data_IF_139568213071
#
_entry.id   IF_139568213071
#
_cell.length_a   1.000
_cell.length_b   1.000
_cell.length_c   1.000
_cell.angle_alpha   90.00
_cell.angle_beta   90.00
_cell.angle_gamma   90.00
#
_symmetry.space_group_name_H-M   'P 1'
#
loop_
_entity.id
_entity.type
_entity.pdbx_description
1 polymer ?
#
# COMPACT_ATOMS: atom_id res chain seq x y z
N UNK A 1 19.85 -0.95 -6.38
CA UNK A 1 18.85 -2.57 -6.10
C UNK A 1 19.33 -2.74 -7.88
N UNK A 2 19.59 -1.86 -8.40
CA UNK A 2 19.92 -2.68 -10.08
C UNK A 2 21.18 -3.07 -9.91
N UNK A 3 22.60 -2.24 -9.48
CA UNK A 3 23.47 -2.81 -9.28
C UNK A 3 23.21 -4.42 -8.70
N UNK A 4 22.18 -4.48 -7.30
CA UNK A 4 22.22 -5.85 -6.85
C UNK A 4 21.50 -7.04 -7.87
N UNK A 5 21.10 -6.73 -8.96
CA UNK A 5 20.36 -7.55 -9.89
C UNK A 5 19.37 -7.71 -9.73
N UNK A 6 18.30 -6.46 -9.02
CA UNK A 6 16.83 -6.08 -9.04
C UNK A 6 16.61 -5.24 -10.33
N UNK A 7 15.59 -5.79 -10.66
CA UNK A 7 15.09 -4.83 -11.66
C UNK A 7 13.73 -4.03 -10.69
N UNK A 8 13.40 -2.59 -10.97
CA UNK A 8 13.14 -1.32 -10.48
C UNK A 8 12.25 -0.55 -11.36
N UNK A 9 10.64 -0.72 -10.98
CA UNK A 9 9.45 0.70 -11.40
C UNK A 9 9.50 1.29 -10.51
N UNK A 10 9.34 2.33 -10.70
CA UNK A 10 9.32 3.62 -10.44
C UNK A 10 8.05 4.76 -10.91
N UNK A 11 6.99 5.08 -9.93
CA UNK A 11 5.42 5.63 -9.79
C UNK A 11 5.74 6.98 -9.44
N UNK A 12 6.86 7.79 -9.82
CA UNK A 12 6.44 9.47 -9.49
C UNK A 12 5.35 9.83 -9.66
N UNK A 13 4.05 9.44 -8.43
CA UNK A 13 2.98 10.44 -8.74
C UNK A 13 3.13 11.76 -9.06
N UNK A 14 4.06 12.65 -8.96
CA UNK A 14 4.23 13.59 -8.76
C UNK A 14 4.50 14.78 -10.36
N UNK A 15 5.62 13.71 -10.40
CA UNK A 15 6.47 13.66 -11.88
C UNK A 15 5.71 13.34 -13.03
N UNK A 16 4.23 12.42 -12.77
CA UNK A 16 3.30 12.08 -13.02
C UNK A 16 2.18 13.11 -13.77
N UNK A 17 2.32 13.89 -13.06
CA UNK A 17 1.23 14.92 -12.70
C UNK A 17 -0.56 13.92 -12.35
N UNK A 18 -0.15 12.45 -11.57
CA UNK A 18 -1.28 11.76 -11.32
C UNK A 18 -2.37 12.47 -10.65
N UNK A 19 -3.44 12.22 -11.14
CA UNK A 19 -4.61 12.64 -10.74
C UNK A 19 -5.15 12.17 -9.45
N UNK A 20 -5.43 11.90 -8.35
CA UNK A 20 -5.73 11.50 -6.87
C UNK A 20 -7.49 11.13 -7.03
N UNK A 21 -7.87 12.14 -8.00
CA UNK A 21 -9.73 12.09 -8.15
C UNK A 21 -10.54 10.85 -8.32
N UNK A 22 -10.93 9.93 -7.87
CA UNK A 22 -11.14 8.28 -8.33
C UNK A 22 -13.06 9.12 -8.54
N UNK A 23 -13.40 9.20 -10.21
CA UNK A 23 -14.68 9.34 -10.73
C UNK A 23 -14.45 8.26 -11.96
N UNK A 24 -15.78 9.42 -13.39
CA UNK A 24 -15.61 8.34 -14.42
C UNK A 24 -14.63 8.91 -15.23
N UNK A 25 -13.56 9.54 -15.29
CA UNK A 25 -12.82 9.63 -15.83
C UNK A 25 -11.38 8.04 -15.36
N UNK A 26 -11.80 7.64 -14.38
CA UNK A 26 -10.91 5.89 -14.27
C UNK A 26 -11.43 5.32 -15.41
N UNK A 27 -12.55 5.60 -16.36
CA UNK A 27 -12.91 4.24 -17.18
C UNK A 27 -13.08 5.19 -18.48
N UNK A 28 -12.79 3.74 -19.47
CA UNK A 28 -13.18 4.30 -21.06
C UNK A 28 -14.26 3.86 -21.50
N UNK A 29 -14.99 3.06 -21.00
CA UNK A 29 -16.25 2.38 -20.76
C UNK A 29 -17.28 2.41 -19.78
N UNK A 30 -18.69 2.54 -20.06
CA UNK A 30 -19.64 2.60 -19.02
C UNK A 30 -20.47 1.88 -18.81
N UNK A 31 -20.35 1.06 -17.13
CA UNK A 31 -21.57 0.13 -17.02
C UNK A 31 -22.67 0.82 -16.90
N UNK A 32 -23.01 1.79 -16.08
CA UNK A 32 -24.03 2.40 -15.91
C UNK A 32 -23.95 3.73 -15.68
N UNK A 33 -24.85 4.24 -16.64
CA UNK A 33 -24.68 5.99 -17.17
C UNK A 33 -25.01 6.97 -16.63
N UNK A 34 -26.68 6.87 -15.90
CA UNK A 34 -27.43 7.53 -14.97
C UNK A 34 -26.45 7.06 -13.55
N UNK A 35 -26.24 6.97 -12.81
CA UNK A 35 -25.48 6.84 -11.53
C UNK A 35 -23.85 6.05 -11.44
N UNK A 36 -22.95 7.13 -10.96
CA UNK A 36 -21.64 6.45 -10.64
C UNK A 36 -21.48 5.42 -9.43
N UNK A 37 -22.03 4.20 -10.18
CA UNK A 37 -21.39 3.35 -8.43
C UNK A 37 -19.93 2.35 -8.37
N UNK A 38 -18.99 3.38 -8.49
CA UNK A 38 -17.56 2.75 -8.77
C UNK A 38 -17.25 1.59 -8.81
N UNK A 39 -17.54 0.06 -7.84
CA UNK A 39 -17.53 -1.29 -7.96
C UNK A 39 -18.20 -1.47 -9.46
N UNK A 40 -19.11 -1.44 -9.82
CA UNK A 40 -19.91 -1.49 -10.64
C UNK A 40 -19.32 -1.38 -12.14
N UNK A 41 -18.47 0.27 -11.80
CA UNK A 41 -18.09 0.86 -13.51
C UNK A 41 -16.34 -0.45 -13.39
N UNK A 42 -15.85 -0.66 -12.28
CA UNK A 42 -14.89 -0.95 -12.07
C UNK A 42 -14.95 -2.69 -12.07
N UNK A 43 -15.86 -3.34 -12.28
CA UNK A 43 -16.17 -4.10 -12.50
C UNK A 43 -16.77 -4.62 -13.78
N UNK A 44 -17.23 -3.33 -14.12
CA UNK A 44 -16.93 -3.40 -16.16
C UNK A 44 -16.07 -3.45 -17.02
N UNK A 45 -15.35 -2.43 -16.01
CA UNK A 45 -13.96 -2.33 -17.05
C UNK A 45 -12.64 -2.94 -16.40
N UNK A 46 -13.21 -3.95 -15.66
CA UNK A 46 -12.66 -5.54 -15.32
C UNK A 46 -12.37 -6.54 -16.51
N UNK A 47 -13.68 -6.27 -16.87
CA UNK A 47 -14.55 -7.70 -18.02
C UNK A 47 -14.23 -6.54 -19.86
N UNK A 48 -13.51 -5.60 -19.77
CA UNK A 48 -14.12 -4.78 -21.09
C UNK A 48 -12.78 -4.19 -21.29
N UNK A 49 -11.49 -4.48 -20.72
CA UNK A 49 -10.62 -3.63 -21.08
C UNK A 49 -10.77 -1.82 -20.89
N UNK A 50 -11.36 -1.62 -20.00
CA UNK A 50 -12.46 -0.31 -19.73
C UNK A 50 -11.41 0.68 -18.71
N UNK A 51 -10.24 0.39 -17.89
CA UNK A 51 -9.84 1.51 -17.60
C UNK A 51 -9.17 2.59 -18.14
N UNK A 52 -8.53 3.72 -17.41
CA UNK A 52 -8.23 4.91 -18.64
C UNK A 52 -6.77 4.48 -18.77
N UNK A 53 -6.15 5.14 -19.20
CA UNK A 53 -4.46 4.28 -19.78
C UNK A 53 -3.40 4.52 -18.67
N UNK A 54 -3.52 5.60 -17.50
CA UNK A 54 -2.86 5.79 -16.48
C UNK A 54 -3.07 4.78 -15.34
N UNK A 55 -4.21 4.34 -15.21
CA UNK A 55 -4.58 3.20 -14.34
C UNK A 55 -4.28 1.58 -14.75
N UNK A 56 -4.25 1.92 -16.32
CA UNK A 56 -3.53 0.30 -16.37
C UNK A 56 -2.24 0.12 -16.55
N UNK A 57 -1.60 1.54 -16.25
CA UNK A 57 0.14 1.35 -16.93
C UNK A 57 0.08 1.43 -15.20
N UNK A 58 -0.53 1.74 -14.23
CA UNK A 58 0.11 1.30 -12.52
C UNK A 58 -0.49 -0.06 -12.25
N UNK A 59 -1.50 -0.57 -13.20
CA UNK A 59 -2.18 -2.07 -13.09
C UNK A 59 -1.17 -3.09 -13.15
N UNK A 60 -0.36 -2.60 -14.83
CA UNK A 60 0.59 -3.89 -15.39
C UNK A 60 1.91 -3.52 -14.36
N UNK A 61 2.07 -2.48 -13.71
CA UNK A 61 3.28 -2.58 -13.11
C UNK A 61 3.11 -3.35 -11.29
N UNK A 62 1.98 -3.40 -10.73
CA UNK A 62 1.53 -4.20 -9.92
C UNK A 62 1.99 -5.66 -10.04
N UNK A 63 1.40 -5.89 -11.37
CA UNK A 63 1.37 -7.04 -12.00
C UNK A 63 2.11 -7.78 -12.28
N UNK A 64 3.73 -7.08 -12.48
CA UNK A 64 4.56 -7.26 -12.40
C UNK A 64 5.53 -7.71 -11.45
N UNK A 65 5.14 -6.64 -10.44
CA UNK A 65 6.07 -6.41 -8.95
C UNK A 65 6.25 -7.70 -7.70
N UNK A 66 7.39 -7.78 -7.58
CA UNK A 66 7.05 -9.11 -6.56
C UNK A 66 7.34 -8.09 -4.81
N UNK A 67 7.56 -7.37 -5.17
CA UNK A 67 7.85 -6.47 -4.11
C UNK A 67 6.87 -4.89 -4.45
N UNK A 68 5.96 -4.39 -3.33
CA UNK A 68 5.50 -3.09 -3.51
C UNK A 68 5.94 -2.77 -2.18
N UNK A 69 6.44 -1.17 -2.69
CA UNK A 69 7.08 0.02 -1.77
C UNK A 69 6.34 0.95 -1.63
N UNK A 70 5.70 1.70 -0.83
CA UNK A 70 4.66 2.71 -0.49
C UNK A 70 6.28 3.51 0.39
N UNK A 71 6.31 4.64 -0.34
CA UNK A 71 7.24 5.18 -0.22
C UNK A 71 6.54 7.05 0.04
N UNK A 72 6.53 7.68 1.37
CA UNK A 72 5.84 8.73 1.66
C UNK A 72 5.79 9.53 2.71
N UNK A 73 6.07 11.00 3.20
CA UNK A 73 5.96 11.49 4.41
C UNK A 73 4.28 11.48 5.30
N UNK A 74 4.71 10.83 6.02
CA UNK A 74 3.35 10.64 6.52
C UNK A 74 2.25 12.15 7.51
N UNK A 75 1.45 12.02 6.58
CA UNK A 75 0.71 13.00 6.73
C UNK A 75 -0.57 12.89 7.39
N UNK A 76 -1.53 13.66 8.34
CA UNK A 76 -2.33 13.72 9.22
C UNK A 76 -2.47 12.60 9.72
N UNK A 77 -0.80 11.34 9.83
CA UNK A 77 -0.99 10.32 10.36
C UNK A 77 -1.96 8.93 9.53
N UNK A 78 -1.51 9.29 8.15
CA UNK A 78 -2.02 8.77 7.18
C UNK A 78 -1.26 8.90 5.18
N UNK A 79 -1.78 8.31 4.60
CA UNK A 79 -1.40 8.42 3.13
C UNK A 79 -1.54 9.78 2.65
N UNK A 80 -0.70 10.49 2.23
CA UNK A 80 -0.68 12.03 1.30
C UNK A 80 -1.73 11.66 0.36
N UNK A 81 -2.92 12.64 0.24
CA UNK A 81 -3.93 12.50 -0.51
C UNK A 81 -3.70 11.57 -2.13
N UNK A 82 -2.48 12.31 -2.69
CA UNK A 82 -2.02 11.33 -3.93
C UNK A 82 -1.54 10.19 -3.82
N UNK A 83 -1.43 9.60 -3.16
CA UNK A 83 -0.83 8.22 -2.65
C UNK A 83 -2.65 7.52 -2.17
N UNK A 84 -3.14 8.10 -1.40
CA UNK A 84 -4.19 7.88 -1.55
C UNK A 84 -5.31 7.84 -2.44
N UNK A 85 -5.70 8.72 -3.15
CA UNK A 85 -6.08 8.68 -4.47
C UNK A 85 -5.64 7.55 -5.44
N UNK A 86 -3.93 7.29 -5.30
CA UNK A 86 -3.54 6.32 -6.13
C UNK A 86 -4.34 4.79 -5.72
N UNK A 87 -4.33 4.95 -4.45
CA UNK A 87 -5.29 3.42 -4.03
C UNK A 87 -6.26 3.59 -4.45
N UNK A 88 -6.95 4.48 -3.86
CA UNK A 88 -8.62 4.04 -4.27
C UNK A 88 -8.58 4.53 -6.35
N UNK A 89 -8.09 4.55 -6.62
CA UNK A 89 -8.15 4.59 -8.23
C UNK A 89 -7.31 3.19 -8.88
N UNK A 90 -6.36 2.77 -8.52
CA UNK A 90 -5.75 1.59 -8.91
C UNK A 90 -6.53 0.01 -8.17
N UNK A 91 -6.56 0.27 -6.74
CA UNK A 91 -7.04 -1.30 -6.42
C UNK A 91 -8.36 -1.29 -6.64
N UNK A 92 -8.61 -1.49 -8.14
CA UNK A 92 -10.05 -1.93 -8.45
C UNK A 92 -10.83 -3.11 -8.52
N UNK A 93 -12.26 -3.02 -8.27
CA UNK A 93 -13.26 -4.50 -7.83
C UNK A 93 -12.71 -5.32 -8.90
N UNK A 94 -12.82 -6.49 -8.91
CA UNK A 94 -12.78 -7.43 -9.68
C UNK A 94 -11.13 -7.41 -10.70
N UNK A 95 -10.09 -6.37 -10.14
CA UNK A 95 -9.23 -6.51 -10.99
C UNK A 95 -8.02 -7.08 -9.74
N UNK A 96 -8.04 -6.16 -8.55
CA UNK A 96 -6.90 -6.70 -7.65
C UNK A 96 -8.08 -6.99 -6.49
N UNK A 97 -9.26 -7.10 -6.19
CA UNK A 97 -10.04 -7.82 -5.37
C UNK A 97 -11.46 -8.15 -5.91
N UNK A 98 -12.17 -8.40 -4.83
CA UNK A 98 -14.06 -9.29 -5.03
C UNK A 98 -13.90 -10.35 -5.24
N UNK A 99 -14.83 -11.14 -5.52
CA UNK A 99 -15.27 -12.37 -5.36
C UNK A 99 -14.41 -13.64 -4.40
N UNK A 100 -14.09 -12.68 -3.03
CA UNK A 100 -13.85 -13.52 -2.24
C UNK A 100 -12.40 -13.58 -1.67
N UNK A 101 -11.45 -12.97 -3.08
CA UNK A 101 -10.04 -12.57 -3.26
C UNK A 101 -9.85 -11.70 -2.15
N UNK A 102 -9.61 -11.43 -0.96
CA UNK A 102 -8.83 -11.15 0.54
C UNK A 102 -8.46 -11.47 1.19
N UNK A 103 -7.19 -10.87 2.05
CA UNK A 103 -6.35 -11.36 3.08
C UNK A 103 -5.73 -12.46 2.35
N UNK A 104 -5.49 -13.55 3.10
CA UNK A 104 -5.09 -15.24 2.82
C UNK A 104 -5.61 -15.72 1.28
N UNK A 105 -6.18 -14.97 0.78
CA UNK A 105 -6.25 -15.35 -0.31
C UNK A 105 -6.63 -13.96 -1.69
N UNK A 106 -6.50 -13.28 -0.91
CA UNK A 106 -6.19 -11.84 -2.00
C UNK A 106 -5.45 -11.77 -2.90
N UNK A 107 -5.20 -10.98 -3.86
CA UNK A 107 -4.37 -11.31 -5.30
C UNK A 107 -3.30 -11.21 -5.10
N UNK A 108 -2.17 -10.22 -4.28
CA UNK A 108 -0.76 -10.37 -4.15
C UNK A 108 -0.66 -11.59 -3.07
N UNK A 109 -1.09 -12.80 -3.09
CA UNK A 109 -0.19 -13.38 -1.77
C UNK A 109 0.96 -14.84 -2.68
N UNK A 110 1.66 -14.33 -1.70
CA UNK A 110 2.70 -14.79 -1.69
C UNK A 110 3.92 -13.26 -2.27
N UNK A 111 3.51 -12.15 -2.62
CA UNK A 111 4.08 -10.66 -2.63
C UNK A 111 4.00 -10.19 -1.54
N UNK A 112 5.49 -9.51 -1.47
CA UNK A 112 5.87 -8.84 -0.34
C UNK A 112 5.22 -7.33 -0.38
N UNK A 113 4.76 -6.40 0.47
CA UNK A 113 4.74 -4.80 0.46
C UNK A 113 5.79 -4.31 1.76
N UNK A 114 5.49 -3.06 1.91
CA UNK A 114 6.86 -2.26 2.61
C UNK A 114 6.34 -1.29 2.46
N UNK A 115 6.09 -0.63 3.93
CA UNK A 115 6.43 0.92 3.92
C UNK A 115 7.33 1.45 3.68
N UNK A 116 7.77 2.75 3.17
CA UNK A 116 9.06 3.48 3.81
C UNK A 116 8.55 5.44 3.53
N UNK A 117 8.88 5.35 5.00
CA UNK A 117 8.23 6.53 5.42
C UNK A 117 9.06 7.77 6.24
N UNK A 118 8.74 9.23 6.03
CA UNK A 118 9.17 10.06 6.73
C UNK A 118 8.28 10.43 7.46
N UNK A 119 8.72 11.28 8.90
CA UNK A 119 8.23 11.43 10.44
C UNK A 119 8.35 13.35 10.19
N UNK A 120 7.33 14.25 10.78
CA UNK A 120 7.98 15.47 11.30
C UNK A 120 8.34 15.23 12.89
N UNK A 121 8.77 14.34 13.12
CA UNK A 121 9.09 13.88 14.61
C UNK A 121 9.93 12.90 14.93
N UNK A 122 10.52 12.86 16.14
CA UNK A 122 11.29 11.60 16.55
C UNK A 122 10.57 10.80 16.77
N UNK A 123 11.04 9.46 17.39
CA UNK A 123 10.51 8.21 18.04
C UNK A 123 10.04 7.99 19.17
N UNK A 124 10.56 8.86 20.27
CA UNK A 124 9.62 9.42 21.49
C UNK A 124 8.62 9.55 21.05
N UNK A 125 8.18 11.02 20.27
CA UNK A 125 6.49 11.38 20.15
C UNK A 125 6.03 10.19 19.48
N UNK A 126 6.26 9.33 18.71
CA UNK A 126 5.71 8.06 18.45
C UNK A 126 5.59 6.66 18.83
N UNK A 127 5.37 6.82 20.21
CA UNK A 127 5.90 5.55 20.80
C UNK A 127 4.51 5.20 21.81
N UNK A 128 4.36 3.89 21.84
CA UNK A 128 2.92 4.08 23.14
C UNK A 128 2.99 5.17 23.81
N UNK A 129 4.01 5.80 24.79
CA UNK A 129 3.88 6.93 25.58
C UNK A 129 3.78 8.29 25.07
N UNK A 130 3.86 8.53 23.91
CA UNK A 130 4.53 9.16 23.51
C UNK A 130 3.51 10.16 23.13
N UNK A 131 3.87 11.60 22.54
CA UNK A 131 2.25 12.88 22.60
C UNK A 131 1.76 12.59 21.45
N UNK A 132 2.27 11.66 20.10
CA UNK A 132 1.34 11.65 18.56
C UNK A 132 0.67 10.07 18.96
N UNK A 133 1.53 9.11 20.00
CA UNK A 133 1.13 7.69 20.35
C UNK A 133 1.65 6.57 19.09
N UNK A 134 1.41 5.06 19.08
CA UNK A 134 1.76 4.29 18.47
C UNK A 134 2.04 4.28 16.88
N UNK A 135 3.20 4.53 16.62
CA UNK A 135 3.45 4.61 15.02
C UNK A 135 2.87 3.58 14.50
N UNK A 136 2.79 2.18 15.04
CA UNK A 136 2.04 1.07 14.76
C UNK A 136 0.42 1.20 14.38
N UNK A 137 0.18 1.54 15.58
CA UNK A 137 -1.06 1.86 15.47
C UNK A 137 -1.67 2.92 14.21
N UNK A 138 -0.65 3.93 14.43
CA UNK A 138 -1.57 4.85 12.76
C UNK A 138 -1.04 4.37 11.51
N UNK A 139 -0.08 3.20 11.12
CA UNK A 139 -0.27 2.45 10.30
C UNK A 139 -0.43 1.66 9.85
N UNK A 140 -1.53 0.63 10.88
CA UNK A 140 -2.25 -0.19 11.20
C UNK A 140 -3.34 -0.20 9.76
N UNK A 141 -3.98 0.87 9.63
CA UNK A 141 -4.98 0.86 8.66
C UNK A 141 -4.13 0.50 7.07
N UNK A 142 -3.24 1.51 6.76
CA UNK A 142 -2.65 1.37 5.71
C UNK A 142 -2.05 -0.45 5.44
N UNK A 143 -1.48 -0.94 6.35
CA UNK A 143 -0.61 -2.10 6.47
C UNK A 143 -1.78 -3.19 6.44
N UNK A 144 -2.59 -3.18 6.54
CA UNK A 144 -3.84 -4.14 7.53
C UNK A 144 -4.81 -3.83 6.52
N UNK A 145 -5.41 -2.71 6.59
CA UNK A 145 -6.73 -2.45 5.51
C UNK A 145 -6.33 -2.00 4.12
N UNK A 146 -5.35 -1.79 4.07
CA UNK A 146 -4.76 -1.71 2.31
C UNK A 146 -4.14 -3.09 1.73
N UNK A 147 -2.88 -2.94 2.40
CA UNK A 147 -1.67 -3.99 1.86
C UNK A 147 -1.96 -5.77 2.04
N UNK A 148 -2.28 -5.68 3.25
CA UNK A 148 -3.13 -7.13 3.73
C UNK A 148 -3.83 -7.53 2.68
N UNK A 149 -5.16 -6.04 2.93
CA UNK A 149 -6.63 -6.91 2.69
C UNK A 149 -6.27 -7.21 0.82
N UNK A 150 -5.48 -6.79 0.08
CA UNK A 150 -5.36 -7.19 -1.17
C UNK A 150 -4.49 -8.78 -1.55
N UNK A 151 -3.83 -9.05 -0.20
CA UNK A 151 -3.23 -10.49 0.04
C UNK A 151 -1.75 -9.94 0.26
N UNK A 152 -1.18 -9.03 -0.08
CA UNK A 152 0.90 -8.93 0.64
C UNK A 152 1.22 -9.39 1.85
N UNK A 153 2.19 -10.29 1.79
CA UNK A 153 2.70 -10.52 3.18
C UNK A 153 3.93 -9.01 3.54
N UNK A 154 2.96 -8.38 4.49
CA UNK A 154 3.03 -7.04 4.68
C UNK A 154 4.40 -7.06 5.65
N UNK A 155 5.45 -5.89 5.38
CA UNK A 155 6.47 -6.38 5.87
C UNK A 155 6.73 -4.99 6.89
N UNK A 156 7.88 -5.27 8.51
CA UNK A 156 7.98 -4.37 8.90
C UNK A 156 8.11 -2.78 8.08
N UNK A 157 7.74 -1.79 8.57
CA UNK A 157 7.87 -0.15 7.91
C UNK A 157 9.18 0.27 7.79
N UNK A 158 10.21 0.92 7.22
CA UNK A 158 11.03 1.79 7.57
C UNK A 158 10.68 3.08 7.48
N UNK A 159 11.48 3.37 8.90
CA UNK A 159 11.34 4.70 8.77
C UNK A 159 12.43 5.74 9.25
N UNK A 160 12.00 6.82 8.36
CA UNK A 160 13.15 8.00 8.71
C UNK A 160 12.80 9.19 9.73
N UNK A 161 13.07 8.98 10.69
CA UNK A 161 12.57 9.44 12.04
C UNK A 161 13.34 11.13 11.49
N UNK A 162 11.83 12.44 11.64
CA UNK A 162 12.15 13.89 11.25
C UNK A 162 13.66 14.12 10.47
N UNK A 163 13.82 13.77 9.44
CA UNK A 163 14.79 14.09 8.55
C UNK A 163 14.97 15.69 8.06
N UNK A 164 13.70 16.55 8.05
CA UNK A 164 13.80 17.76 7.74
C UNK A 164 14.49 18.30 8.84
N UNK A 165 14.72 17.82 10.32
CA UNK A 165 15.91 18.67 11.13
C UNK A 165 16.76 17.53 11.57
N UNK A 166 17.18 16.63 10.90
CA UNK A 166 18.22 16.18 11.22
C UNK A 166 19.52 16.68 10.48
N UNK A 167 20.65 16.62 11.02
CA UNK A 167 22.32 16.73 10.03
C UNK A 167 22.02 15.99 9.06
N UNK A 168 23.33 16.62 8.11
CA UNK A 168 23.58 15.34 6.78
C UNK A 168 24.09 14.70 6.66
N UNK A 169 24.45 14.29 8.30
CA UNK A 169 25.35 13.17 8.08
C UNK A 169 24.38 12.03 8.50
N UNK A 170 22.93 12.12 9.50
CA UNK A 170 22.09 11.33 9.46
C UNK A 170 21.37 11.11 8.78
N UNK A 171 21.09 12.41 7.72
CA UNK A 171 20.19 12.05 6.33
C UNK A 171 20.82 11.22 5.69
N UNK A 172 22.35 11.16 5.43
CA UNK A 172 23.07 10.29 4.57
C UNK A 172 23.02 8.53 5.01
N UNK A 173 23.02 8.68 6.84
CA UNK A 173 23.02 6.97 7.38
C UNK A 173 21.85 6.59 7.29
N UNK A 174 20.48 7.34 6.96
CA UNK A 174 18.72 6.76 6.84
C UNK A 174 19.29 6.48 5.03
N UNK A 175 19.70 6.63 4.20
CA UNK A 175 19.84 6.42 2.97
C UNK A 175 20.40 5.14 2.64
N UNK A 176 21.49 4.44 3.64
CA UNK A 176 22.27 3.79 3.80
C UNK A 176 21.60 2.57 4.55
N UNK A 177 20.87 2.98 5.56
CA UNK A 177 19.83 1.78 6.45
C UNK A 177 18.59 1.57 5.62
N UNK A 178 18.32 2.21 4.50
CA UNK A 178 16.94 2.43 3.72
C UNK A 178 17.58 1.54 2.58
N UNK A 179 18.83 1.06 2.25
CA UNK A 179 19.25 0.36 1.00
C UNK A 179 20.07 -0.80 1.81
N UNK A 180 20.23 -0.55 2.80
CA UNK A 180 20.25 -2.27 3.39
C UNK A 180 18.87 -2.57 3.83
N UNK A 181 18.07 -2.46 4.49
CA UNK A 181 16.67 -2.33 4.75
C UNK A 181 16.11 -3.08 3.21
N UNK A 182 16.08 -2.71 2.13
CA UNK A 182 15.48 -2.90 1.00
C UNK A 182 15.85 -4.41 0.23
N UNK A 183 17.49 -4.23 0.35
CA UNK A 183 18.19 -5.73 0.38
C UNK A 183 17.81 -7.07 1.07
N UNK A 184 17.38 -6.90 1.95
CA UNK A 184 16.68 -7.54 3.40
C UNK A 184 15.40 -7.96 3.33
N UNK A 185 14.75 -7.67 2.04
CA UNK A 185 13.28 -7.99 1.95
C UNK A 185 13.22 -9.00 1.73
N UNK A 186 13.93 -10.16 1.54
CA UNK A 186 13.82 -11.23 1.28
C UNK A 186 13.95 -12.40 2.26
N UNK A 187 14.62 -12.25 2.96
CA UNK A 187 14.85 -12.43 4.21
C UNK A 187 14.08 -12.07 5.48
N UNK A 188 13.25 -11.12 5.26
CA UNK A 188 12.42 -10.34 6.29
C UNK A 188 11.28 -11.07 6.45
N UNK A 189 10.78 -11.35 8.03
CA UNK A 189 9.75 -12.01 8.22
C UNK A 189 8.29 -11.17 8.15
N UNK A 190 7.43 -11.40 7.68
CA UNK A 190 6.50 -10.45 7.69
C UNK A 190 5.77 -10.10 9.02
N UNK A 191 5.15 -9.21 9.07
CA UNK A 191 4.05 -8.76 10.45
C UNK A 191 3.06 -10.14 10.63
N UNK A 192 3.15 -10.37 11.66
CA UNK A 192 1.95 -11.87 11.63
C UNK A 192 0.52 -10.93 12.38
N UNK A 193 0.07 -11.63 11.20
CA UNK A 193 -1.39 -11.31 11.11
C UNK A 193 -2.67 -12.72 11.63
N UNK A 194 -3.70 -12.46 11.98
CA UNK A 194 -4.63 -13.63 12.67
C UNK A 194 -5.08 -14.16 10.58
N UNK A 195 -4.93 -15.45 10.47
CA UNK A 195 -5.75 -16.03 9.28
C UNK A 195 -6.80 -15.97 9.40
N UNK A 196 -7.96 -16.06 8.27
CA UNK A 196 -9.05 -15.92 7.84
C UNK A 196 -9.87 -17.37 8.39
N UNK A 197 -8.89 -18.22 8.65
CA UNK A 197 -9.46 -19.33 9.34
C UNK A 197 -9.27 -19.30 11.11
N UNK A 198 -8.86 -18.37 11.43
CA UNK A 198 -9.17 -17.98 12.65
C UNK A 198 -10.23 -17.25 12.96
N UNK A 199 -10.93 -16.65 12.25
CA UNK A 199 -11.91 -16.55 12.50
C UNK A 199 -13.71 -17.01 12.21
N UNK A 200 -14.29 -16.82 12.90
CA UNK A 200 -15.64 -17.12 12.73
C UNK A 200 -16.56 -16.99 11.05
N UNK A 201 -16.86 -17.86 10.72
CA UNK A 201 -17.06 -17.28 9.21
C UNK A 201 -18.52 -16.79 9.08
N UNK A 202 -19.59 -17.00 9.86
CA UNK A 202 -21.07 -16.34 10.10
C UNK A 202 -20.51 -14.71 11.13
N UNK A 203 -19.63 -14.59 11.99
CA UNK A 203 -19.76 -13.50 13.11
C UNK A 203 -18.59 -12.74 12.55
N UNK A 204 -17.85 -12.96 12.00
CA UNK A 204 -16.34 -12.95 11.13
C UNK A 204 -15.35 -11.98 12.65
N UNK A 205 -15.49 -12.50 13.62
CA UNK A 205 -14.68 -12.74 14.87
C UNK A 205 -14.11 -13.36 14.87
N UNK A 206 -12.62 -12.82 15.80
CA UNK A 206 -11.96 -14.51 16.07
C UNK A 206 -11.96 -15.25 17.30
N UNK A 207 -11.79 -16.49 17.01
CA UNK A 207 -12.71 -17.47 17.72
C UNK A 207 -11.44 -17.39 19.17
N UNK A 208 -12.54 -17.63 19.86
CA UNK A 208 -11.82 -18.06 21.86
C UNK A 208 -10.50 -18.41 21.54
N UNK A 209 -9.49 -17.97 22.22
CA UNK A 209 -8.36 -18.61 22.21
C UNK A 209 -7.23 -18.78 21.11
N UNK A 210 -7.43 -17.38 20.26
CA UNK A 210 -6.41 -17.36 19.14
C UNK A 210 -5.51 -15.88 19.67
#
# INVERSE_FOLDING_TARGET
LTDAGHEVRVSDLYAMDFDPVSDRRNFTTVGEADYLKQQVEESHASKNDGFAADIEAELEKLDWCDVLIFQFPIWWFGLPAILKGWVDRVFAMERIYGGGRWFDGGYFKGRRAMLSLTTGGGPGAFSENGIVGDIHAHLHPINYGILRFVGFDVLPPFIAWGPARASDERRRANIEEYVARVLSIPETEPIAYPSLTDYDPKTLRLKNGT
#
